data_IF_789245867527
#
_entry.id   IF_789245867527
#
_cell.length_a   1.000
_cell.length_b   1.000
_cell.length_c   1.000
_cell.angle_alpha   90.00
_cell.angle_beta   90.00
_cell.angle_gamma   90.00
#
_symmetry.space_group_name_H-M   'P 1'
#
loop_
_entity.id
_entity.type
_entity.pdbx_description
1 polymer ?
#
# COMPACT_ATOMS: atom_id res chain seq x y z
N UNK A 1 8.16 -62.43 -2.45
CA UNK A 1 8.55 -62.64 -1.43
C UNK A 1 8.05 -64.21 -1.31
N UNK A 2 6.45 -64.04 -2.39
CA UNK A 2 5.50 -65.67 -2.04
C UNK A 2 6.71 -67.16 -2.44
N UNK A 3 6.97 -66.81 -3.26
CA UNK A 3 7.89 -67.87 -3.77
C UNK A 3 8.99 -68.64 -3.45
N UNK A 4 9.98 -67.72 -2.45
CA UNK A 4 11.11 -68.32 -1.65
C UNK A 4 10.56 -69.23 -0.76
N UNK A 5 9.55 -68.41 -0.12
CA UNK A 5 9.04 -69.30 1.22
C UNK A 5 8.26 -70.61 1.05
N UNK A 6 7.68 -70.52 0.15
CA UNK A 6 7.31 -71.41 -0.91
C UNK A 6 7.98 -72.84 -1.24
N UNK A 7 8.96 -72.44 -1.87
CA UNK A 7 9.99 -73.56 -2.32
C UNK A 7 11.01 -74.13 -1.14
N UNK A 8 11.34 -72.78 -0.51
CA UNK A 8 11.90 -73.58 1.22
C UNK A 8 11.00 -74.29 1.94
N UNK A 9 9.79 -74.11 1.75
CA UNK A 9 8.86 -75.18 2.78
C UNK A 9 8.36 -76.58 2.30
N UNK A 10 8.48 -76.58 0.82
CA UNK A 10 8.75 -77.74 0.13
C UNK A 10 10.03 -78.73 0.13
N UNK A 11 10.96 -77.69 0.45
CA UNK A 11 12.72 -78.84 0.91
C UNK A 11 12.90 -79.30 2.11
N UNK A 12 12.16 -78.64 2.89
CA UNK A 12 12.16 -78.88 4.27
C UNK A 12 11.37 -80.17 4.71
N UNK A 13 10.83 -80.29 3.95
CA UNK A 13 9.73 -81.07 4.10
C UNK A 13 10.23 -82.82 4.06
N UNK A 14 11.04 -82.86 2.99
CA UNK A 14 11.73 -83.61 2.45
C UNK A 14 13.35 -84.37 2.83
N UNK A 15 13.70 -83.40 3.39
CA UNK A 15 14.66 -83.41 4.37
C UNK A 15 14.96 -82.67 5.80
N UNK A 16 14.10 -83.25 6.95
CA UNK A 16 13.97 -82.72 8.00
C UNK A 16 15.15 -82.85 8.81
N UNK A 17 16.53 -83.30 8.60
CA UNK A 17 17.81 -83.45 9.55
C UNK A 17 18.02 -81.97 9.42
N UNK A 18 18.18 -81.29 8.02
CA UNK A 18 18.87 -80.48 7.47
C UNK A 18 18.12 -79.13 8.16
N UNK A 19 16.73 -78.95 8.52
CA UNK A 19 15.92 -78.23 8.37
C UNK A 19 16.32 -77.70 9.57
N UNK A 20 16.81 -78.81 10.28
CA UNK A 20 16.81 -78.65 12.46
C UNK A 20 18.32 -77.91 12.52
N UNK A 21 19.20 -78.11 12.00
CA UNK A 21 20.81 -77.45 11.88
C UNK A 21 21.00 -75.78 12.54
N UNK A 22 21.79 -76.01 13.40
CA UNK A 22 21.60 -74.49 13.99
C UNK A 22 22.44 -73.39 12.79
N UNK A 23 23.04 -74.17 11.60
CA UNK A 23 23.50 -73.55 10.79
C UNK A 23 22.69 -72.86 9.62
N UNK A 24 21.37 -73.33 9.57
CA UNK A 24 20.84 -73.45 8.08
C UNK A 24 19.68 -72.24 8.72
N UNK A 25 19.35 -72.38 10.29
CA UNK A 25 18.78 -70.94 11.12
C UNK A 25 19.67 -70.25 11.10
N UNK A 26 21.20 -69.96 11.17
CA UNK A 26 22.15 -68.77 11.23
C UNK A 26 22.09 -68.30 9.06
N UNK A 27 21.73 -69.08 8.74
CA UNK A 27 21.93 -68.82 7.01
C UNK A 27 20.42 -68.26 6.93
N UNK A 28 19.59 -68.87 7.18
CA UNK A 28 18.20 -68.25 7.06
C UNK A 28 18.39 -66.80 7.82
N UNK A 29 18.97 -66.48 8.51
CA UNK A 29 18.63 -65.20 9.51
C UNK A 29 19.37 -64.19 8.76
N UNK A 30 20.67 -64.79 8.38
CA UNK A 30 21.59 -63.83 7.79
C UNK A 30 20.90 -64.04 6.28
N UNK A 31 20.43 -64.01 5.13
CA UNK A 31 19.21 -64.24 4.27
C UNK A 31 18.33 -63.08 4.20
N UNK A 32 17.94 -63.01 5.31
CA UNK A 32 16.53 -62.29 6.08
C UNK A 32 17.07 -60.38 5.99
N UNK A 33 18.74 -61.16 6.92
CA UNK A 33 19.00 -59.49 7.00
C UNK A 33 19.67 -59.06 5.63
N UNK A 34 19.96 -59.93 4.48
CA UNK A 34 20.98 -59.70 3.47
C UNK A 34 19.54 -59.17 2.77
N UNK A 35 18.62 -59.71 2.62
CA UNK A 35 17.23 -59.19 1.82
C UNK A 35 16.40 -58.03 3.25
N UNK A 36 17.01 -57.37 3.88
CA UNK A 36 16.06 -56.54 4.43
C UNK A 36 16.00 -55.29 3.28
N UNK A 37 15.03 -54.97 2.81
CA UNK A 37 15.02 -53.99 2.44
C UNK A 37 15.39 -52.65 2.48
N UNK A 38 16.48 -51.99 1.78
CA UNK A 38 17.31 -51.02 1.92
C UNK A 38 16.17 -49.51 1.94
N UNK A 39 16.06 -48.93 3.34
CA UNK A 39 15.40 -47.49 3.41
C UNK A 39 15.83 -46.77 2.87
N UNK A 40 15.43 -45.87 1.65
CA UNK A 40 16.08 -44.65 1.30
C UNK A 40 14.51 -43.76 1.62
N UNK A 41 15.35 -42.31 2.61
CA UNK A 41 14.76 -41.47 3.14
C UNK A 41 14.10 -40.55 1.91
N UNK A 42 13.27 -40.15 1.71
CA UNK A 42 13.00 -39.18 0.25
C UNK A 42 13.93 -37.74 0.46
N UNK A 43 14.14 -37.56 -0.40
CA UNK A 43 14.48 -35.83 -0.75
C UNK A 43 13.44 -35.01 -0.81
N UNK A 44 13.39 -33.79 -0.17
CA UNK A 44 12.09 -32.76 -0.01
C UNK A 44 12.41 -31.62 -0.48
N UNK A 45 11.84 -31.16 -1.32
CA UNK A 45 11.74 -29.83 -1.91
C UNK A 45 10.30 -29.41 -2.22
N UNK A 46 10.36 -28.02 -1.97
CA UNK A 46 8.70 -27.08 -2.73
C UNK A 46 9.70 -25.99 -3.67
N UNK A 47 8.88 -26.35 -4.89
CA UNK A 47 9.01 -25.16 -6.26
C UNK A 47 8.40 -24.34 -6.29
N UNK A 48 8.42 -22.65 -6.20
CA UNK A 48 7.56 -21.74 -6.21
C UNK A 48 7.61 -21.57 -8.20
N UNK A 49 6.58 -21.62 -8.23
CA UNK A 49 5.87 -21.57 -9.93
C UNK A 49 5.85 -19.71 -9.86
N UNK A 50 6.03 -18.81 -9.72
CA UNK A 50 5.46 -17.45 -9.68
C UNK A 50 4.89 -16.89 -9.96
N UNK A 51 3.23 -17.40 -9.60
CA UNK A 51 1.82 -16.94 -10.21
C UNK A 51 1.98 -15.52 -10.63
N UNK A 52 0.79 -14.70 -11.57
CA UNK A 52 1.28 -13.63 -11.48
C UNK A 52 -0.47 -13.43 -11.37
N UNK A 53 -1.04 -12.21 -11.12
CA UNK A 53 -2.60 -11.65 -10.91
C UNK A 53 -3.28 -12.27 -11.68
N UNK A 54 -4.15 -12.90 -11.52
CA UNK A 54 -5.55 -13.19 -12.58
C UNK A 54 -6.62 -13.72 -12.24
N UNK A 55 -7.67 -14.32 -13.03
CA UNK A 55 -8.79 -14.85 -12.86
C UNK A 55 -8.97 -16.65 -13.17
N UNK A 56 -7.82 -16.94 -13.67
CA UNK A 56 -7.68 -18.35 -14.08
C UNK A 56 -7.13 -19.29 -12.62
N UNK A 57 -7.41 -20.78 -12.87
CA UNK A 57 -6.79 -21.25 -11.78
C UNK A 57 -5.10 -21.28 -12.28
N UNK A 58 -4.04 -21.07 -11.44
CA UNK A 58 -3.07 -21.81 -11.72
C UNK A 58 -1.88 -22.62 -10.87
N UNK A 59 -1.09 -22.85 -11.15
CA UNK A 59 0.03 -23.43 -10.25
C UNK A 59 0.68 -22.71 -9.47
N UNK A 60 0.65 -22.83 -8.25
CA UNK A 60 1.34 -22.19 -6.92
C UNK A 60 2.49 -22.60 -6.53
N UNK A 61 2.51 -24.08 -6.68
CA UNK A 61 4.10 -24.57 -5.76
C UNK A 61 3.76 -26.05 -5.79
N UNK A 62 4.57 -26.82 -6.25
CA UNK A 62 5.03 -28.19 -6.33
C UNK A 62 5.68 -28.69 -5.21
N UNK A 63 5.34 -29.71 -4.34
CA UNK A 63 6.10 -30.21 -3.06
C UNK A 63 6.26 -31.48 -3.81
N UNK A 64 7.71 -31.98 -4.10
CA UNK A 64 8.03 -33.25 -3.85
C UNK A 64 9.00 -34.36 -2.79
N UNK A 65 8.29 -35.09 -2.69
CA UNK A 65 8.96 -36.30 -1.72
C UNK A 65 9.82 -37.42 -3.08
N UNK A 66 11.41 -37.17 -3.13
CA UNK A 66 11.80 -37.94 -4.52
C UNK A 66 12.78 -38.81 -4.13
N UNK A 67 12.36 -40.13 -4.31
CA UNK A 67 13.44 -41.64 -4.18
C UNK A 67 13.03 -41.96 -3.15
N UNK A 68 12.07 -42.08 -2.54
CA UNK A 68 11.79 -42.42 -1.02
C UNK A 68 11.18 -44.33 -1.74
N UNK A 69 11.93 -45.30 -0.52
CA UNK A 69 11.62 -46.62 -0.82
C UNK A 69 11.48 -46.46 1.37
N UNK A 70 10.08 -47.01 1.70
CA UNK A 70 9.01 -47.57 0.74
C UNK A 70 8.22 -45.84 0.51
N UNK A 71 7.47 -45.68 -0.20
CA UNK A 71 7.00 -44.57 -1.21
C UNK A 71 6.40 -43.61 0.52
N UNK A 72 6.74 -42.42 0.45
CA UNK A 72 6.39 -41.65 1.02
C UNK A 72 4.94 -40.91 0.18
N UNK A 73 4.32 -40.32 1.79
CA UNK A 73 3.39 -39.22 1.12
C UNK A 73 3.11 -38.13 1.79
N UNK A 74 2.40 -37.37 0.34
CA UNK A 74 2.77 -35.73 0.44
C UNK A 74 1.61 -35.26 0.25
N UNK A 75 1.33 -34.20 1.77
CA UNK A 75 -0.06 -33.30 1.68
C UNK A 75 -0.11 -32.01 1.82
N UNK A 76 -0.50 -31.15 1.32
CA UNK A 76 -0.81 -30.15 2.02
C UNK A 76 -1.70 -29.35 3.03
N UNK A 77 -1.57 -29.07 4.20
CA UNK A 77 -2.14 -28.31 4.86
C UNK A 77 -2.26 -26.94 4.73
N UNK A 78 -3.45 -26.68 4.12
CA UNK A 78 -4.31 -25.11 3.26
C UNK A 78 -4.46 -24.55 4.68
N UNK A 79 -5.12 -24.36 5.97
CA UNK A 79 -5.74 -23.84 6.87
C UNK A 79 -6.55 -22.88 6.19
N UNK A 80 -6.73 -21.87 6.57
CA UNK A 80 -7.99 -20.70 5.85
C UNK A 80 -8.45 -20.68 4.70
N UNK A 81 -7.32 -21.22 3.67
CA UNK A 81 -7.31 -21.50 1.97
C UNK A 81 -8.65 -21.89 1.76
N UNK A 82 -8.92 -23.38 2.69
CA UNK A 82 -10.26 -24.07 2.27
C UNK A 82 -10.04 -24.70 0.70
N UNK A 83 -11.50 -23.74 -0.01
CA UNK A 83 -11.69 -24.43 -1.02
C UNK A 83 -10.82 -23.73 -2.17
N UNK A 84 -10.10 -22.57 -1.65
CA UNK A 84 -9.97 -21.40 -2.66
C UNK A 84 -8.38 -22.42 -3.17
N UNK A 85 -8.19 -23.34 -2.67
CA UNK A 85 -7.15 -24.23 -3.12
C UNK A 85 -7.23 -25.26 -3.60
N UNK A 86 -6.66 -25.89 -4.59
CA UNK A 86 -6.76 -27.55 -4.90
C UNK A 86 -5.79 -28.00 -5.36
N UNK A 87 -5.34 -29.50 -4.69
CA UNK A 87 -4.33 -30.43 -4.92
C UNK A 87 -4.54 -31.33 -5.27
N UNK A 88 -3.15 -31.89 -5.89
CA UNK A 88 -2.87 -32.94 -7.21
C UNK A 88 -2.29 -33.43 -6.95
N UNK A 89 -2.30 -34.86 -6.49
CA UNK A 89 -0.85 -36.13 -5.90
C UNK A 89 -0.65 -36.92 -7.09
N UNK A 90 0.71 -36.84 -7.38
CA UNK A 90 1.26 -38.22 -8.43
C UNK A 90 2.03 -38.47 -8.25
N UNK A 91 2.63 -40.29 -7.98
CA UNK A 91 3.94 -40.52 -7.96
C UNK A 91 3.80 -41.42 -9.38
N UNK A 92 5.54 -40.95 -9.13
CA UNK A 92 6.38 -42.42 -10.26
C UNK A 92 7.21 -43.00 -9.29
N UNK A 93 7.42 -44.30 -9.93
CA UNK A 93 8.00 -45.72 -8.87
C UNK A 93 8.87 -46.12 -10.67
N UNK A 94 10.32 -46.25 -10.07
CA UNK A 94 11.58 -46.23 -10.64
C UNK A 94 12.00 -47.82 -10.52
N UNK A 95 12.93 -48.01 -12.06
CA UNK A 95 13.57 -49.74 -11.82
C UNK A 95 14.16 -49.76 -10.54
N UNK A 96 14.92 -49.14 -9.77
CA UNK A 96 15.45 -49.20 -8.26
C UNK A 96 14.65 -49.44 -6.93
N UNK A 97 13.31 -49.23 -7.55
CA UNK A 97 11.66 -50.04 -6.89
C UNK A 97 12.07 -47.95 -5.62
N UNK A 98 12.82 -47.10 -5.80
CA UNK A 98 12.24 -46.02 -5.28
C UNK A 98 11.26 -45.28 -5.98
N UNK A 99 10.19 -44.54 -5.20
CA UNK A 99 9.05 -43.71 -5.76
C UNK A 99 9.47 -42.26 -5.38
N UNK A 100 9.21 -41.65 -6.62
CA UNK A 100 8.86 -39.89 -6.30
C UNK A 100 7.84 -39.43 -6.12
N UNK A 101 7.28 -39.01 -5.05
CA UNK A 101 5.70 -38.33 -4.97
C UNK A 101 5.67 -36.90 -4.93
N UNK A 102 5.08 -36.54 -6.23
CA UNK A 102 4.72 -35.05 -6.38
C UNK A 102 3.43 -34.36 -5.75
N UNK A 103 3.52 -33.66 -4.79
CA UNK A 103 1.78 -33.12 -4.86
C UNK A 103 2.03 -31.33 -5.35
N UNK A 104 0.97 -31.01 -6.06
CA UNK A 104 0.61 -29.75 -6.71
C UNK A 104 -0.17 -29.08 -6.13
N UNK A 105 0.27 -27.61 -5.86
CA UNK A 105 -0.93 -26.72 -5.63
C UNK A 105 -1.62 -25.43 -6.22
N UNK A 106 -2.89 -26.07 -6.78
CA UNK A 106 -3.75 -24.77 -7.64
C UNK A 106 -4.31 -24.04 -6.79
N UNK A 107 -4.87 -23.04 -7.70
CA UNK A 107 -5.63 -22.08 -6.96
C UNK A 107 -5.51 -20.58 -7.87
N UNK A 108 -6.94 -19.88 -8.41
CA UNK A 108 -7.00 -18.55 -8.70
C UNK A 108 -6.23 -17.63 -7.83
N UNK A 109 -4.98 -16.70 -8.66
CA UNK A 109 -4.05 -16.04 -8.17
C UNK A 109 -4.89 -14.70 -7.54
N UNK A 110 -5.11 -14.81 -7.06
CA UNK A 110 -5.97 -13.32 -6.36
C UNK A 110 -5.26 -12.54 -4.96
N UNK A 111 -5.55 -11.18 -4.83
CA UNK A 111 -4.87 -10.24 -3.49
C UNK A 111 -5.25 -11.12 -2.58
N UNK A 112 -6.27 -11.91 -2.26
CA UNK A 112 -6.59 -12.29 -0.93
C UNK A 112 -6.01 -13.25 -0.56
N UNK A 113 -5.08 -14.56 -1.60
CA UNK A 113 -4.63 -15.27 -1.52
C UNK A 113 -3.00 -15.01 -1.05
N UNK A 114 -2.67 -14.04 -1.87
CA UNK A 114 -1.45 -13.56 -1.47
C UNK A 114 -0.92 -13.16 0.25
N UNK A 115 0.56 -13.31 0.26
CA UNK A 115 0.91 -13.75 1.76
C UNK A 115 0.79 -14.69 2.69
N UNK A 116 -0.77 -15.66 2.30
CA UNK A 116 -1.14 -16.56 3.16
C UNK A 116 0.37 -17.70 2.89
N UNK A 117 0.54 -18.53 4.33
CA UNK A 117 1.37 -19.72 4.49
C UNK A 117 0.74 -21.04 4.43
N UNK A 118 1.34 -21.51 3.66
CA UNK A 118 0.84 -23.33 3.94
C UNK A 118 1.60 -24.11 4.18
N UNK A 119 1.33 -25.10 4.62
CA UNK A 119 2.84 -26.30 4.46
C UNK A 119 2.04 -27.41 3.86
N UNK A 120 3.22 -27.55 3.32
CA UNK A 120 3.73 -28.96 2.93
C UNK A 120 3.99 -30.81 3.34
N UNK A 121 3.22 -31.36 4.02
CA UNK A 121 3.78 -32.55 5.09
C UNK A 121 4.23 -33.74 4.42
N UNK A 122 5.73 -33.97 4.98
CA UNK A 122 5.88 -35.80 4.16
C UNK A 122 5.99 -36.45 5.31
N UNK A 123 4.90 -37.74 4.81
CA UNK A 123 5.17 -38.57 6.16
C UNK A 123 5.11 -40.21 5.24
N UNK A 124 6.10 -40.85 5.89
CA UNK A 124 6.12 -42.49 5.41
C UNK A 124 7.50 -42.07 4.92
N UNK A 125 7.66 -43.23 3.94
CA UNK A 125 9.03 -43.49 3.22
C UNK A 125 10.30 -43.67 4.21
N UNK A 126 10.31 -44.25 5.26
CA UNK A 126 11.71 -44.00 6.22
C UNK A 126 11.84 -43.19 6.88
N UNK A 127 11.23 -41.61 6.78
CA UNK A 127 11.23 -41.02 8.02
C UNK A 127 10.31 -41.66 9.28
N UNK A 128 11.50 -41.26 10.32
CA UNK A 128 11.19 -41.60 11.68
C UNK A 128 10.46 -40.51 12.28
N UNK A 129 10.18 -38.96 11.77
CA UNK A 129 8.70 -38.36 12.01
C UNK A 129 8.54 -37.55 10.33
N UNK A 130 7.36 -37.13 10.84
CA UNK A 130 6.84 -36.52 9.71
C UNK A 130 7.38 -35.01 9.22
N UNK A 131 8.09 -34.60 7.86
CA UNK A 131 8.80 -33.33 7.74
C UNK A 131 7.36 -32.36 7.10
N UNK A 132 7.67 -31.19 7.66
CA UNK A 132 6.92 -30.39 7.48
C UNK A 132 7.32 -28.83 6.92
N UNK A 133 7.45 -28.59 5.34
CA UNK A 133 8.03 -27.42 5.00
C UNK A 133 6.67 -26.72 4.40
N UNK A 134 7.51 -25.01 5.15
CA UNK A 134 6.51 -24.08 5.33
C UNK A 134 6.95 -23.31 3.80
N UNK A 135 5.57 -22.69 3.46
CA UNK A 135 5.34 -22.18 2.10
C UNK A 135 4.90 -21.23 1.87
N UNK A 136 5.37 -19.61 1.72
CA UNK A 136 3.95 -18.78 1.69
C UNK A 136 3.82 -18.08 0.47
N UNK A 137 2.52 -18.31 -0.29
CA UNK A 137 2.03 -17.75 -1.75
C UNK A 137 2.46 -16.82 -1.97
N UNK A 138 3.49 -16.39 -2.63
CA UNK A 138 3.33 -15.09 -3.83
C UNK A 138 2.59 -14.50 -5.02
N UNK A 139 1.75 -13.71 -4.81
CA UNK A 139 1.22 -13.28 -6.04
C UNK A 139 2.20 -12.26 -6.59
N UNK A 140 2.52 -12.49 -7.76
CA UNK A 140 3.31 -11.32 -8.42
C UNK A 140 2.14 -10.19 -9.49
N UNK A 141 2.38 -8.82 -9.61
CA UNK A 141 1.52 -7.92 -10.77
C UNK A 141 2.90 -7.15 -10.84
N UNK A 142 1.93 -6.46 -11.85
CA UNK A 142 2.69 -5.10 -12.22
C UNK A 142 2.15 -3.75 -10.97
N UNK A 143 2.17 -2.64 -11.39
CA UNK A 143 2.08 -1.49 -10.42
C UNK A 143 0.19 -1.05 -10.88
N UNK A 144 -0.29 -1.04 -10.04
CA UNK A 144 -2.23 -1.09 -10.01
C UNK A 144 -2.39 0.26 -10.23
N UNK A 145 -2.50 1.14 -8.76
CA UNK A 145 -2.62 2.77 -9.20
C UNK A 145 -1.68 3.64 -9.01
N UNK A 146 -1.18 4.58 -9.78
CA UNK A 146 -0.19 5.29 -8.85
C UNK A 146 -0.93 6.40 -8.54
N UNK A 147 -0.18 6.52 -7.06
CA UNK A 147 -1.18 7.66 -6.26
C UNK A 147 0.09 9.11 -6.29
N UNK A 148 -0.01 9.74 -6.18
CA UNK A 148 0.79 11.30 -5.54
C UNK A 148 0.42 11.89 -4.61
N UNK A 149 1.10 11.28 -3.10
CA UNK A 149 0.71 11.88 -2.21
C UNK A 149 1.76 13.24 -1.64
N UNK A 150 0.94 14.15 -0.85
CA UNK A 150 1.43 15.26 -0.52
C UNK A 150 2.44 15.29 0.51
N UNK A 151 3.60 14.97 0.94
CA UNK A 151 3.98 14.77 2.39
C UNK A 151 4.29 16.31 3.17
N UNK A 152 4.79 17.60 2.06
CA UNK A 152 5.18 18.83 2.79
C UNK A 152 4.26 19.64 1.35
N UNK A 153 4.33 21.00 1.66
CA UNK A 153 3.97 22.02 0.65
C UNK A 153 5.50 21.85 -0.86
N UNK A 154 6.48 21.38 -0.55
CA UNK A 154 7.54 21.15 -1.30
C UNK A 154 7.84 19.87 -1.92
N UNK A 155 7.65 19.13 -1.20
CA UNK A 155 7.70 17.28 -1.28
C UNK A 155 6.76 16.76 -1.77
N UNK A 156 6.89 16.03 -2.46
CA UNK A 156 5.26 14.45 -2.76
C UNK A 156 6.23 12.89 -2.96
N UNK A 157 5.04 12.23 -2.79
CA UNK A 157 5.40 10.54 -3.16
C UNK A 157 4.60 10.33 -3.58
N UNK A 158 5.47 9.34 -4.67
CA UNK A 158 4.59 8.57 -5.40
C UNK A 158 4.87 6.86 -5.43
N UNK A 159 3.18 6.74 -4.83
CA UNK A 159 2.75 5.44 -4.28
C UNK A 159 1.76 4.64 -5.10
N UNK A 160 2.35 3.59 -4.92
CA UNK A 160 1.65 2.41 -5.71
C UNK A 160 1.67 0.74 -5.01
N UNK A 161 0.74 0.27 -5.15
CA UNK A 161 1.10 -1.36 -5.04
C UNK A 161 1.20 -2.25 -5.99
N UNK A 162 2.77 -2.47 -5.83
CA UNK A 162 3.23 -3.84 -6.68
C UNK A 162 4.18 -5.05 -6.00
N UNK A 163 4.19 -6.05 -7.42
CA UNK A 163 4.76 -7.01 -6.59
C UNK A 163 5.71 -7.60 -7.69
N UNK A 164 7.17 -7.86 -7.82
CA UNK A 164 7.60 -6.92 -6.92
C UNK A 164 7.98 -5.44 -6.61
N UNK A 165 8.19 -4.98 -5.89
CA UNK A 165 8.24 -3.33 -5.72
C UNK A 165 8.45 -2.58 -6.68
N UNK A 166 7.89 -1.75 -7.12
CA UNK A 166 7.97 -0.75 -8.40
C UNK A 166 9.61 0.47 -7.89
N UNK A 167 9.91 0.40 -9.20
CA UNK A 167 10.88 1.63 -9.38
C UNK A 167 10.03 2.73 -9.98
N UNK A 168 10.86 3.91 -9.31
CA UNK A 168 9.82 5.00 -9.39
C UNK A 168 10.98 6.04 -10.81
N UNK A 169 10.00 6.26 -11.53
CA UNK A 169 10.69 7.73 -13.02
C UNK A 169 9.84 8.59 -12.60
N UNK A 170 10.49 9.92 -11.87
CA UNK A 170 10.04 11.33 -12.52
C UNK A 170 10.49 11.93 -13.68
N UNK A 171 9.48 12.80 -14.36
CA UNK A 171 9.69 13.40 -15.38
C UNK A 171 8.75 14.27 -14.98
N UNK A 172 8.88 15.35 -16.29
CA UNK A 172 7.83 16.58 -16.27
C UNK A 172 7.55 16.65 -17.88
N UNK A 173 6.03 16.68 -17.99
CA UNK A 173 5.84 16.98 -19.45
C UNK A 173 6.70 18.17 -20.18
N UNK A 174 6.75 17.70 -21.58
CA UNK A 174 7.16 18.83 -22.64
C UNK A 174 8.52 19.59 -21.95
N UNK A 175 9.28 18.68 -20.91
CA UNK A 175 10.68 19.68 -20.85
C UNK A 175 11.52 18.77 -19.86
N UNK A 176 12.58 19.02 -19.93
CA UNK A 176 13.50 17.78 -18.37
C UNK A 176 13.28 18.83 -17.06
N UNK A 177 13.68 17.76 -16.31
CA UNK A 177 13.54 18.31 -15.04
C UNK A 177 14.75 18.86 -14.87
N UNK A 178 14.19 20.25 -13.66
CA UNK A 178 14.92 21.15 -14.22
C UNK A 178 16.05 20.71 -12.16
N UNK A 179 17.60 20.54 -12.80
CA UNK A 179 17.93 19.55 -11.72
C UNK A 179 18.20 20.51 -10.48
N UNK A 180 18.12 22.01 -10.98
CA UNK A 180 18.85 23.14 -9.75
C UNK A 180 17.63 23.71 -8.81
N UNK A 181 16.54 23.05 -9.21
CA UNK A 181 14.93 23.34 -8.68
C UNK A 181 14.20 22.49 -8.35
N UNK A 182 15.04 21.12 -8.82
CA UNK A 182 13.79 19.89 -7.97
C UNK A 182 14.88 18.92 -7.87
N UNK A 183 14.90 18.30 -6.96
CA UNK A 183 15.65 16.82 -6.59
C UNK A 183 14.30 15.47 -6.70
N UNK A 184 15.18 14.60 -6.93
CA UNK A 184 14.58 13.40 -7.32
C UNK A 184 14.88 12.36 -6.11
N UNK A 185 14.41 11.83 -5.50
CA UNK A 185 15.16 10.62 -4.53
C UNK A 185 14.27 9.44 -4.71
N UNK A 186 14.36 8.34 -5.63
CA UNK A 186 13.60 6.89 -5.84
C UNK A 186 11.97 8.18 -5.59
N UNK A 187 11.39 7.22 -5.63
CA UNK A 187 9.48 7.62 -5.25
C UNK A 187 9.53 9.18 -4.59
N UNK A 188 10.26 9.79 -4.20
CA UNK A 188 10.35 11.31 -3.97
C UNK A 188 10.82 12.04 -4.47
N UNK A 189 9.83 13.50 -4.93
CA UNK A 189 9.99 14.14 -5.80
C UNK A 189 9.77 15.67 -4.78
N UNK A 190 11.30 16.56 -4.58
CA UNK A 190 11.30 17.17 -3.72
C UNK A 190 11.40 18.85 -4.31
N UNK A 191 11.21 19.74 -4.18
CA UNK A 191 11.17 21.00 -4.91
C UNK A 191 11.87 22.02 -4.23
N UNK A 192 13.35 22.57 -4.52
CA UNK A 192 14.10 23.01 -4.21
C UNK A 192 13.95 24.69 -3.94
N UNK A 193 13.24 24.74 -5.07
CA UNK A 193 12.30 26.13 -5.38
C UNK A 193 11.33 26.75 -5.79
N UNK A 194 10.66 27.32 -4.69
CA UNK A 194 8.93 27.83 -5.36
C UNK A 194 9.08 28.92 -6.26
N UNK A 195 9.67 28.41 -7.47
CA UNK A 195 9.63 29.73 -8.77
C UNK A 195 8.53 29.57 -9.80
N UNK A 196 7.76 30.26 -10.28
CA UNK A 196 6.87 29.66 -11.71
C UNK A 196 7.85 29.33 -12.82
N UNK A 197 8.77 28.63 -12.48
CA UNK A 197 9.58 27.99 -13.68
C UNK A 197 9.65 26.30 -13.28
N UNK A 198 9.18 26.05 -12.46
CA UNK A 198 8.89 24.95 -11.97
C UNK A 198 7.09 24.16 -12.29
N UNK A 199 6.50 25.82 -12.48
CA UNK A 199 5.11 25.17 -12.60
C UNK A 199 4.87 24.24 -13.92
N UNK A 200 4.12 23.42 -13.78
CA UNK A 200 3.49 22.56 -14.90
C UNK A 200 3.07 21.40 -14.73
N UNK A 201 3.12 19.56 -15.34
CA UNK A 201 2.50 18.59 -15.23
C UNK A 201 3.59 18.03 -14.87
N UNK A 202 3.79 17.45 -14.14
CA UNK A 202 5.07 16.34 -13.40
C UNK A 202 4.16 14.70 -13.37
N UNK A 203 4.94 13.88 -13.80
CA UNK A 203 4.58 12.48 -14.26
C UNK A 203 5.76 11.52 -13.11
N UNK A 204 5.02 10.32 -12.32
CA UNK A 204 5.25 9.62 -11.64
C UNK A 204 5.41 8.19 -12.58
N UNK A 205 6.35 7.66 -12.98
CA UNK A 205 6.57 5.91 -13.75
C UNK A 205 6.60 5.01 -12.88
N UNK A 206 6.02 4.51 -12.20
CA UNK A 206 5.92 3.24 -11.68
C UNK A 206 6.19 1.99 -12.57
N UNK A 207 7.06 1.11 -12.08
CA UNK A 207 7.57 0.16 -13.09
C UNK A 207 8.07 -0.90 -12.69
N UNK A 208 7.64 -2.50 -12.85
CA UNK A 208 8.71 -3.29 -12.34
C UNK A 208 8.32 -4.41 -13.40
N UNK A 209 9.07 -5.88 -13.60
CA UNK A 209 9.10 -6.50 -14.34
C UNK A 209 7.81 -7.24 -15.40
N UNK A 210 6.78 -6.80 -14.70
CA UNK A 210 5.49 -6.97 -15.06
C UNK A 210 4.61 -6.03 -15.61
N UNK A 211 5.01 -4.79 -15.33
CA UNK A 211 4.34 -3.57 -16.67
C UNK A 211 4.64 -2.57 -15.98
N UNK A 212 3.76 -1.49 -16.08
CA UNK A 212 4.12 -0.09 -15.59
C UNK A 212 2.70 0.48 -15.57
N UNK A 213 2.86 1.77 -14.96
CA UNK A 213 1.16 2.94 -14.69
C UNK A 213 1.91 4.03 -14.38
N UNK A 214 1.40 5.09 -14.38
CA UNK A 214 1.60 6.78 -14.25
C UNK A 214 0.82 7.06 -13.64
N UNK A 215 1.51 8.52 -12.61
CA UNK A 215 1.05 8.70 -12.00
C UNK A 215 1.26 10.82 -12.56
N UNK A 216 0.49 11.69 -12.25
CA UNK A 216 0.09 13.12 -12.61
C UNK A 216 0.00 14.06 -11.35
N UNK A 217 0.96 14.93 -11.38
CA UNK A 217 0.88 16.02 -10.26
C UNK A 217 0.85 17.11 -11.34
N UNK A 218 -0.20 17.97 -11.53
CA UNK A 218 -0.06 19.64 -11.68
C UNK A 218 0.56 20.56 -10.67
N UNK A 219 1.83 21.04 -10.83
CA UNK A 219 2.97 22.22 -9.83
C UNK A 219 2.18 23.02 -9.89
N UNK A 220 1.52 24.42 -9.21
CA UNK A 220 0.72 25.72 -9.71
C UNK A 220 1.70 26.23 -8.86
N UNK A 221 2.98 27.09 -8.52
CA UNK A 221 3.40 28.23 -7.91
C UNK A 221 3.11 29.72 -8.09
N UNK A 222 1.87 30.34 -6.80
CA UNK A 222 1.51 31.68 -7.41
C UNK A 222 2.80 32.19 -6.98
N UNK A 223 2.48 33.83 -8.04
CA UNK A 223 3.56 34.41 -7.89
C UNK A 223 3.21 35.62 -7.35
N UNK A 224 3.39 35.85 -6.27
CA UNK A 224 3.11 36.67 -5.29
C UNK A 224 3.04 38.00 -5.52
N UNK A 225 3.30 38.29 -6.64
CA UNK A 225 2.75 39.78 -7.15
C UNK A 225 1.67 40.55 -7.20
N UNK A 226 0.61 39.96 -6.45
CA UNK A 226 -0.41 41.06 -6.71
C UNK A 226 -1.07 42.02 -5.36
N UNK A 227 -0.40 40.92 -4.07
CA UNK A 227 -0.40 41.51 -2.67
C UNK A 227 0.28 43.25 -2.99
N UNK A 228 1.73 43.63 -3.13
CA UNK A 228 1.77 45.06 -3.60
C UNK A 228 0.66 45.80 -4.45
N UNK A 229 0.24 45.72 -5.60
CA UNK A 229 -0.55 46.23 -6.69
C UNK A 229 -1.78 46.48 -5.79
N UNK A 230 -2.52 45.47 -4.80
CA UNK A 230 -3.30 45.64 -4.14
C UNK A 230 -3.09 46.71 -2.96
N UNK A 231 -1.54 47.16 -2.20
CA UNK A 231 -1.29 48.11 -0.89
C UNK A 231 -0.89 48.84 -1.73
N UNK A 232 -0.96 49.15 -3.33
CA UNK A 232 -1.01 50.61 -3.70
C UNK A 232 -1.97 51.48 -4.11
N UNK A 233 -2.94 50.54 -4.40
CA UNK A 233 -4.56 51.02 -4.91
C UNK A 233 -5.43 51.07 -3.51
N UNK A 234 -5.05 50.39 -2.07
CA UNK A 234 -5.18 50.74 -1.26
C UNK A 234 -4.51 52.22 -0.65
N UNK A 235 -3.76 52.74 -0.45
CA UNK A 235 -2.66 53.63 -0.52
C UNK A 235 -3.46 55.20 -1.04
N UNK A 236 -3.20 54.74 -2.75
CA UNK A 236 -3.89 55.53 -3.74
C UNK A 236 -5.35 56.28 -2.94
N UNK A 237 -6.35 55.14 -2.92
CA UNK A 237 -7.31 55.44 -2.43
C UNK A 237 -8.08 56.16 -0.72
N UNK A 238 -7.14 55.94 -0.30
CA UNK A 238 -6.91 56.28 1.28
C UNK A 238 -6.73 58.05 0.85
N UNK A 239 -5.60 58.19 0.20
CA UNK A 239 -4.66 59.32 0.01
C UNK A 239 -5.99 60.23 -0.67
N UNK A 240 -6.80 60.32 -1.93
CA UNK A 240 -7.91 60.69 -2.25
C UNK A 240 -8.84 60.76 -1.31
N UNK A 241 -9.03 60.09 -0.28
CA UNK A 241 -10.42 60.11 0.32
C UNK A 241 -10.09 61.43 1.63
N UNK A 242 -8.44 61.17 1.85
CA UNK A 242 -8.11 62.43 2.73
C UNK A 242 -7.80 63.57 2.25
N UNK A 243 -7.74 63.70 0.79
CA UNK A 243 -7.68 64.71 -0.03
C UNK A 243 -8.88 65.55 -0.25
N UNK A 244 -9.98 64.59 -0.30
CA UNK A 244 -11.43 64.97 -0.84
C UNK A 244 -11.63 65.48 0.71
N UNK A 245 -11.40 65.50 1.74
CA UNK A 245 -12.27 65.18 3.26
C UNK A 245 -11.14 66.69 3.37
N UNK A 246 -10.25 67.34 2.87
CA UNK A 246 -9.25 68.12 3.67
C UNK A 246 -9.80 69.14 2.37
N UNK A 247 -10.23 69.70 1.07
CA UNK A 247 -10.93 70.41 0.45
C UNK A 247 -12.33 70.75 0.50
N UNK A 248 -12.88 69.29 1.55
CA UNK A 248 -14.01 69.73 1.67
C UNK A 248 -13.97 70.51 2.79
N UNK A 249 -13.37 70.34 4.19
CA UNK A 249 -13.08 71.28 4.80
C UNK A 249 -12.53 72.31 4.61
N UNK A 250 -11.57 72.84 4.27
CA UNK A 250 -11.40 73.83 3.76
C UNK A 250 -12.33 74.84 3.42
N UNK A 251 -13.28 74.00 2.36
CA UNK A 251 -14.13 75.06 1.36
C UNK A 251 -15.59 75.09 2.50
N UNK A 252 -15.67 74.52 3.24
CA UNK A 252 -16.25 74.33 4.44
C UNK A 252 -16.25 75.59 5.52
N UNK A 253 -14.55 75.66 5.65
CA UNK A 253 -14.52 76.78 6.57
C UNK A 253 -14.74 78.26 5.96
N UNK A 254 -14.85 78.44 4.71
CA UNK A 254 -14.96 79.64 4.18
C UNK A 254 -16.27 80.05 4.38
N UNK A 255 -17.35 79.06 4.49
CA UNK A 255 -18.72 78.94 4.57
C UNK A 255 -18.96 79.84 5.74
N UNK A 256 -18.61 78.90 7.27
CA UNK A 256 -18.62 79.19 8.55
C UNK A 256 -18.32 80.41 8.76
N UNK A 257 -17.06 80.90 8.06
CA UNK A 257 -16.60 82.54 8.56
C UNK A 257 -17.55 83.63 8.02
N UNK A 258 -18.50 83.11 6.85
CA UNK A 258 -19.59 84.14 6.31
C UNK A 258 -20.62 83.94 7.10
N UNK A 259 -21.28 82.85 7.75
CA UNK A 259 -22.36 82.27 8.41
C UNK A 259 -22.29 83.13 10.26
N UNK A 260 -20.66 82.88 10.46
CA UNK A 260 -20.39 84.23 11.80
C UNK A 260 -20.49 85.28 11.75
N UNK A 261 -20.41 86.14 10.53
CA UNK A 261 -20.05 87.16 10.29
C UNK A 261 -21.67 87.91 10.02
N UNK A 262 -23.06 86.83 9.25
CA UNK A 262 -23.87 87.47 8.96
C UNK A 262 -24.98 87.30 10.68
N UNK A 263 -24.11 86.61 11.64
CA UNK A 263 -25.34 86.36 13.00
C UNK A 263 -24.43 87.77 13.87
N UNK A 264 -23.37 88.38 13.49
CA UNK A 264 -23.19 89.56 14.36
C UNK A 264 -23.96 90.77 13.65
N UNK A 265 -24.71 90.68 12.72
CA UNK A 265 -25.21 91.99 12.39
C UNK A 265 -26.51 91.74 12.62
N UNK A 266 -27.29 90.27 13.18
CA UNK A 266 -28.34 91.44 14.34
C UNK A 266 -28.24 92.22 15.27
N UNK A 267 -29.12 93.03 15.28
CA UNK A 267 -29.30 93.76 16.61
C UNK A 267 -30.47 92.83 17.19
N UNK A 268 -29.24 92.67 18.75
CA UNK A 268 -30.71 92.57 19.91
C UNK A 268 -31.69 93.67 19.85
N UNK A 269 -33.05 93.31 19.65
CA UNK A 269 -33.82 93.90 20.78
C UNK A 269 -34.35 93.13 22.14
N UNK A 270 -33.55 93.55 22.69
CA UNK A 270 -33.84 93.60 23.65
C UNK A 270 -34.96 95.11 24.80
N UNK A 271 -36.37 94.50 24.22
CA UNK A 271 -37.18 94.98 25.13
C UNK A 271 -38.64 94.16 24.64
N UNK A 272 -38.92 93.23 25.33
CA UNK A 272 -40.55 92.77 25.80
C UNK A 272 -40.56 91.22 25.76
N UNK A 273 -40.60 91.24 27.30
CA UNK A 273 -41.21 89.41 27.72
C UNK A 273 -41.16 89.28 29.08
N UNK A 274 -41.44 90.33 29.90
CA UNK A 274 -40.84 89.90 31.63
C UNK A 274 -42.56 90.22 31.86
N UNK A 275 -43.65 89.98 31.58
CA UNK A 275 -45.53 90.08 31.16
C UNK A 275 -45.67 88.59 31.27
N UNK A 276 -44.81 87.70 31.01
CA UNK A 276 -46.20 86.49 30.59
C UNK A 276 -45.61 84.95 31.48
N UNK A 277 -45.07 85.32 32.29
CA UNK A 277 -43.98 84.00 33.25
C UNK A 277 -44.97 84.43 34.62
N UNK A 278 -45.92 85.36 35.15
CA UNK A 278 -46.56 85.52 36.34
C UNK A 278 -47.78 84.89 36.32
N UNK A 279 -48.28 84.43 35.34
CA UNK A 279 -50.01 84.30 35.22
C UNK A 279 -50.04 82.67 35.08
N UNK A 280 -49.30 81.80 34.83
CA UNK A 280 -49.27 80.26 34.77
C UNK A 280 -48.87 79.85 36.11
N UNK A 281 -48.44 80.69 36.91
CA UNK A 281 -48.34 79.86 38.27
C UNK A 281 -49.42 79.93 39.19
N UNK A 282 -50.43 80.78 38.93
CA UNK A 282 -51.92 81.11 39.92
C UNK A 282 -53.03 79.95 39.65
N UNK A 283 -52.69 78.94 38.74
CA UNK A 283 -53.67 78.13 38.01
C UNK A 283 -53.75 76.89 38.94
N UNK A 284 -52.50 76.22 39.19
CA UNK A 284 -52.14 74.97 39.58
C UNK A 284 -52.37 74.83 41.34
N UNK A 285 -52.91 75.71 41.92
CA UNK A 285 -53.39 75.69 43.41
C UNK A 285 -54.79 75.96 43.70
N UNK A 286 -55.53 75.54 43.18
CA UNK A 286 -57.62 75.00 43.25
C UNK A 286 -57.85 74.21 42.79
N UNK A 287 -57.91 73.18 43.03
CA UNK A 287 -58.89 72.48 43.51
C UNK A 287 -58.55 71.00 43.86
N UNK A 288 -59.78 70.29 44.27
CA UNK A 288 -59.07 69.58 46.06
C UNK A 288 -58.63 68.43 45.51
#
# INVERSE_FOLDING_TARGET
MDGAASFFGSFCHNIPSICDSALLRVFLVIVSLLCADIEVPPFTNIKDNLPTLGTEEVLFATCTAAGSKPPAEVRWLTGALGDKVRTTTNSTQYDNDTTTTVSSLFGVPTREINGHQVQCVISGGSLSTDRSLSFTIQIYFSPTEVNISVISEDSFECVTEAKPNANFIWSRSGQSLLESAVKVDGAKLQLLSLTSDINGLYQCEASNTYGSKRGQLYVHVASGSCSAAWALLGVLIFLSIVGAAVWYFYKHEDQRHRFALFWQRVPTNESAGDSAAQQEQRQTEQSP
#
